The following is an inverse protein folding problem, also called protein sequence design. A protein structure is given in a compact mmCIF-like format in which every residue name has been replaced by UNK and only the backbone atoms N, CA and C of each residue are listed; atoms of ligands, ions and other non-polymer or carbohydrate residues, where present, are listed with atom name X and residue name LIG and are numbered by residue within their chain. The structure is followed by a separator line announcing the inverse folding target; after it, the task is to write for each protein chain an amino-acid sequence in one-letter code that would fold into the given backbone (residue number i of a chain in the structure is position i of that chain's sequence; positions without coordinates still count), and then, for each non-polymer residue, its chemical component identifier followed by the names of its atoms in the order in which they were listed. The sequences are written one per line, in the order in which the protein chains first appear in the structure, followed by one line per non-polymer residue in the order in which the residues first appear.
data_IF_423077017092
#
_entry.id   IF_423077017092
#
_cell.length_a   1.000
_cell.length_b   1.000
_cell.length_c   1.000
_cell.angle_alpha   90.00
_cell.angle_beta   90.00
_cell.angle_gamma   90.00
#
_symmetry.space_group_name_H-M   'P 1'
#
loop_
_entity.id
_entity.type
_entity.pdbx_description
1 polymer ?
#
# COMPACT_ATOMS: atom_id res chain seq x y z
N UNK A 1 -24.24 -2.16 -9.59
CA UNK A 1 -24.25 -3.66 -9.50
C UNK A 1 -23.49 -3.85 -9.94
N UNK A 2 -23.64 -4.19 -11.23
CA UNK A 2 -22.63 -5.02 -12.00
C UNK A 2 -21.05 -4.18 -12.01
N UNK A 3 -20.75 -3.25 -11.79
CA UNK A 3 -19.12 -2.68 -11.58
C UNK A 3 -18.90 -3.33 -10.38
N UNK A 4 -19.75 -3.25 -8.85
CA UNK A 4 -19.01 -4.21 -8.07
C UNK A 4 -18.69 -5.42 -8.07
N UNK A 5 -19.47 -6.05 -8.75
CA UNK A 5 -19.67 -7.44 -8.96
C UNK A 5 -17.99 -8.05 -10.14
N UNK A 6 -17.92 -6.79 -10.89
CA UNK A 6 -16.60 -7.11 -12.01
C UNK A 6 -15.86 -6.95 -10.92
N UNK A 7 -15.19 -5.57 -10.27
CA UNK A 7 -14.30 -5.34 -9.26
C UNK A 7 -13.90 -7.10 -8.08
N UNK A 8 -14.99 -7.30 -7.71
CA UNK A 8 -15.09 -8.95 -6.82
C UNK A 8 -14.66 -9.84 -7.88
N UNK A 9 -14.64 -10.07 -9.08
CA UNK A 9 -14.25 -11.27 -9.58
C UNK A 9 -12.88 -10.78 -9.97
N UNK A 10 -12.56 -9.04 -10.62
CA UNK A 10 -10.40 -8.98 -9.91
C UNK A 10 -10.12 -9.06 -8.85
N UNK A 11 -10.72 -9.19 -7.96
CA UNK A 11 -10.10 -9.29 -6.56
C UNK A 11 -9.78 -10.85 -6.27
N UNK A 12 -11.00 -11.37 -6.56
CA UNK A 12 -10.99 -12.89 -6.19
C UNK A 12 -9.61 -13.85 -6.86
N UNK A 13 -8.80 -12.98 -7.78
CA UNK A 13 -7.74 -13.87 -8.50
C UNK A 13 -6.51 -12.72 -8.62
N UNK A 14 -6.73 -11.91 -7.71
CA UNK A 14 -5.45 -11.16 -7.99
C UNK A 14 -4.13 -11.49 -7.07
N UNK A 15 -4.80 -12.56 -6.41
CA UNK A 15 -3.08 -13.27 -5.04
C UNK A 15 -2.70 -13.85 -6.07
N UNK A 16 -3.44 -14.61 -7.29
CA UNK A 16 -2.47 -15.61 -7.72
C UNK A 16 -1.98 -14.70 -8.89
N UNK A 17 -2.43 -13.97 -9.50
CA UNK A 17 -1.79 -13.09 -10.56
C UNK A 17 -0.37 -12.83 -9.76
N UNK A 18 -0.91 -11.91 -8.61
CA UNK A 18 0.60 -11.11 -8.07
C UNK A 18 1.54 -12.23 -8.46
N UNK A 19 1.36 -12.91 -7.67
CA UNK A 19 2.43 -14.38 -7.42
C UNK A 19 3.10 -15.07 -8.68
N UNK A 20 2.26 -15.00 -10.21
CA UNK A 20 2.93 -15.31 -11.59
C UNK A 20 3.54 -14.10 -12.21
N UNK A 21 3.48 -12.78 -11.38
CA UNK A 21 3.71 -11.85 -12.15
C UNK A 21 5.02 -11.69 -11.43
N UNK A 22 5.25 -11.93 -10.07
CA UNK A 22 6.64 -12.08 -9.04
C UNK A 22 7.07 -13.36 -9.32
N UNK A 23 7.12 -14.35 -10.37
CA UNK A 23 7.77 -16.13 -10.65
C UNK A 23 8.09 -15.39 -12.00
N UNK A 24 7.37 -14.12 -12.91
CA UNK A 24 7.71 -13.78 -14.27
C UNK A 24 9.00 -12.64 -13.86
N UNK A 25 9.37 -12.40 -12.75
CA UNK A 25 10.58 -11.27 -12.42
C UNK A 25 10.06 -10.16 -12.25
N UNK A 26 8.53 -9.71 -12.11
CA UNK A 26 7.99 -7.99 -11.80
C UNK A 26 8.05 -8.41 -9.95
N UNK A 27 8.65 -7.00 -10.04
CA UNK A 27 8.90 -6.71 -8.10
C UNK A 27 7.39 -6.47 -7.31
N UNK A 28 7.38 -7.08 -6.38
CA UNK A 28 6.21 -6.70 -5.98
C UNK A 28 7.17 -5.65 -4.30
N UNK A 29 5.99 -4.65 -4.91
CA UNK A 29 6.28 -3.81 -3.24
C UNK A 29 5.18 -3.73 -2.24
N UNK A 30 5.42 -4.29 -1.15
CA UNK A 30 4.61 -3.95 0.09
C UNK A 30 4.53 -2.41 0.63
N UNK A 31 3.58 -2.08 1.17
CA UNK A 31 3.35 -0.98 1.83
C UNK A 31 2.60 -0.61 3.23
N UNK A 32 3.04 0.24 4.32
CA UNK A 32 1.72 0.38 4.89
C UNK A 32 1.08 1.34 4.67
N UNK A 33 -0.27 1.34 5.16
CA UNK A 33 -1.16 2.06 4.68
C UNK A 33 -0.94 3.72 5.50
N UNK A 34 -1.43 4.74 5.15
CA UNK A 34 -1.31 5.86 5.86
C UNK A 34 -1.19 7.39 5.30
N UNK A 35 -1.00 7.31 3.85
CA UNK A 35 -1.23 8.40 2.79
C UNK A 35 0.24 8.90 2.45
N UNK A 36 1.20 8.61 2.71
CA UNK A 36 2.26 9.11 2.64
C UNK A 36 3.49 8.05 1.36
N UNK A 37 2.96 6.62 1.06
CA UNK A 37 3.77 6.17 0.16
C UNK A 37 3.52 6.59 -1.49
N UNK A 38 4.36 7.05 -2.27
CA UNK A 38 4.02 7.63 -3.36
C UNK A 38 4.16 6.44 -4.43
N UNK A 39 2.86 5.63 -4.84
CA UNK A 39 2.75 4.72 -5.35
C UNK A 39 3.37 5.07 -6.51
N UNK A 40 3.31 5.96 -7.25
CA UNK A 40 3.50 6.73 -8.58
C UNK A 40 5.30 6.01 -8.51
N UNK A 41 6.10 6.37 -7.73
CA UNK A 41 7.50 5.67 -7.71
C UNK A 41 7.47 4.56 -8.08
N UNK A 42 6.62 3.75 -7.39
CA UNK A 42 6.87 2.00 -7.30
C UNK A 42 6.12 1.82 -8.69
N UNK A 43 5.25 2.07 -9.53
CA UNK A 43 4.88 1.92 -10.62
C UNK A 43 5.56 3.06 -12.03
N UNK A 44 6.33 3.29 -11.69
CA UNK A 44 7.26 4.15 -12.42
C UNK A 44 8.54 2.92 -12.30
N UNK A 45 8.70 2.53 -11.72
CA UNK A 45 10.21 1.48 -11.77
C UNK A 45 9.40 0.02 -12.42
N UNK A 46 8.49 0.24 -12.95
CA UNK A 46 8.04 -0.86 -13.37
C UNK A 46 7.62 -2.10 -12.20
N UNK A 47 7.87 -1.81 -11.30
CA UNK A 47 7.24 -2.56 -10.04
C UNK A 47 5.52 -2.69 -9.27
N UNK A 48 5.00 -2.85 -8.70
CA UNK A 48 4.00 -3.37 -8.14
C UNK A 48 3.44 -2.83 -6.91
N UNK A 49 3.14 -1.59 -6.34
CA UNK A 49 2.77 -1.73 -5.04
C UNK A 49 1.37 -2.13 -4.72
N UNK A 50 1.69 -3.17 -3.79
CA UNK A 50 0.71 -3.85 -2.75
C UNK A 50 0.67 -3.04 -1.40
N UNK A 51 -0.79 -2.55 -1.14
CA UNK A 51 -0.75 -2.28 0.52
C UNK A 51 -1.13 -2.75 0.96
N UNK A 52 -0.54 -3.20 2.69
CA UNK A 52 -0.79 -3.97 3.78
C UNK A 52 -1.74 -3.68 4.09
N UNK A 53 -3.11 -3.94 4.01
CA UNK A 53 -4.05 -3.24 4.96
C UNK A 53 -5.06 -3.94 5.34
N UNK A 54 -4.96 -5.15 5.81
CA UNK A 54 -5.58 -6.56 6.17
C UNK A 54 -5.84 -6.58 7.53
N UNK A 55 -6.54 -6.19 8.27
CA UNK A 55 -7.31 -6.04 9.76
C UNK A 55 -8.94 -6.22 9.77
N UNK A 56 -9.27 -6.26 10.87
CA UNK A 56 -11.05 -6.57 11.52
C UNK A 56 -10.89 -7.94 12.31
N UNK A 57 -9.95 -8.80 12.33
CA UNK A 57 -9.62 -9.59 12.55
C UNK A 57 -9.50 -10.34 13.99
N UNK A 58 -10.25 -10.53 14.88
CA UNK A 58 -10.05 -10.58 16.31
C UNK A 58 -9.03 -12.02 16.52
N UNK A 59 -9.01 -12.69 16.07
CA UNK A 59 -8.15 -13.94 16.02
C UNK A 59 -6.79 -13.50 16.07
N UNK A 60 -6.42 -12.62 14.73
CA UNK A 60 -5.50 -12.17 14.39
C UNK A 60 -4.66 -10.98 15.26
N UNK A 61 -5.64 -10.52 16.40
CA UNK A 61 -5.04 -10.02 17.33
C UNK A 61 -4.78 -10.72 18.62
N UNK A 62 -5.40 -11.70 18.66
CA UNK A 62 -4.84 -12.39 19.96
C UNK A 62 -3.39 -12.85 19.44
N UNK A 63 -3.71 -13.55 18.13
CA UNK A 63 -2.34 -14.29 17.73
C UNK A 63 -1.09 -13.06 17.55
N UNK A 64 -1.17 -12.30 17.47
CA UNK A 64 -0.47 -10.89 17.38
C UNK A 64 0.47 -10.90 18.81
N UNK A 65 -0.34 -11.31 19.55
CA UNK A 65 0.36 -11.27 21.33
C UNK A 65 1.55 -12.46 21.40
N UNK A 66 1.89 -13.19 20.42
CA UNK A 66 2.85 -13.73 21.07
C UNK A 66 4.64 -13.05 20.55
N UNK A 67 3.88 -12.38 19.56
CA UNK A 67 5.02 -11.16 18.57
C UNK A 67 5.45 -9.93 19.55
N UNK A 68 4.03 -9.12 19.91
CA UNK A 68 4.26 -7.50 20.29
C UNK A 68 3.00 -7.45 21.58
N UNK A 69 3.77 -6.73 22.01
CA UNK A 69 3.25 -6.15 23.21
C UNK A 69 1.68 -5.96 23.27
N UNK A 70 0.70 -5.98 24.12
CA UNK A 70 -0.82 -6.13 24.11
C UNK A 70 -1.25 -4.55 23.93
N UNK A 71 -0.55 -3.31 24.42
CA UNK A 71 -0.62 -2.25 24.25
C UNK A 71 -0.36 -1.40 22.81
N UNK A 72 -0.26 -1.68 22.10
CA UNK A 72 0.55 -1.12 20.36
C UNK A 72 -1.17 -1.54 19.45
N UNK A 73 -1.32 -0.28 18.78
CA UNK A 73 -2.38 -0.24 17.65
C UNK A 73 -2.99 -1.62 17.13
N UNK A 74 -4.05 -2.11 17.44
CA UNK A 74 -4.73 -3.20 16.57
C UNK A 74 -4.38 -3.58 15.57
N UNK A 75 -5.04 -2.86 14.56
CA UNK A 75 -4.12 -2.69 13.39
C UNK A 75 -2.45 -3.12 13.07
N UNK A 76 -1.60 -2.61 13.77
CA UNK A 76 -0.41 -3.02 13.59
C UNK A 76 0.23 -4.20 14.25
N UNK A 77 -0.21 -4.23 14.71
CA UNK A 77 -0.11 -5.95 15.81
C UNK A 77 -0.68 -6.97 14.68
N UNK A 78 -1.34 -6.77 14.26
CA UNK A 78 -2.18 -7.68 13.43
C UNK A 78 -1.12 -7.78 12.26
N UNK A 79 -0.39 -7.16 11.75
CA UNK A 79 -0.05 -6.79 10.60
C UNK A 79 0.94 -8.34 10.62
N UNK A 80 2.06 -8.37 11.80
CA UNK A 80 2.91 -9.44 11.80
C UNK A 80 2.39 -10.38 12.13
N UNK A 81 0.77 -10.69 12.47
CA UNK A 81 0.30 -11.84 12.97
C UNK A 81 0.09 -12.44 11.20
N UNK A 82 -1.08 -11.64 10.46
CA UNK A 82 -0.46 -12.08 8.61
C UNK A 82 0.65 -12.35 8.40
N UNK A 83 1.48 -11.77 8.62
CA UNK A 83 2.65 -12.23 7.91
C UNK A 83 3.50 -13.89 8.75
N UNK A 84 3.06 -13.85 9.99
CA UNK A 84 3.44 -15.22 10.48
C UNK A 84 2.57 -16.06 10.68
N UNK A 85 1.58 -15.82 10.06
CA UNK A 85 0.14 -17.07 10.13
C UNK A 85 0.39 -17.53 8.35
N UNK A 86 1.41 -16.87 7.64
CA UNK A 86 1.45 -17.48 6.41
C UNK A 86 1.03 -16.69 5.13
N UNK A 87 0.08 -15.63 5.53
CA UNK A 87 -0.64 -15.02 4.77
C UNK A 87 0.35 -14.48 3.13
N UNK A 88 -0.43 -14.98 2.00
CA UNK A 88 0.26 -14.23 0.90
C UNK A 88 0.49 -13.58 0.54
N UNK A 89 -0.15 -12.17 0.77
CA UNK A 89 -0.15 -11.10 0.30
C UNK A 89 1.02 -10.30 1.36
N UNK A 90 1.43 -10.79 2.57
CA UNK A 90 2.01 -10.62 3.29
C UNK A 90 3.64 -11.13 2.80
N UNK A 91 3.20 -12.23 2.23
CA UNK A 91 4.63 -12.97 2.59
C UNK A 91 5.19 -12.81 0.56
N UNK A 92 4.62 -11.82 0.17
CA UNK A 92 4.57 -11.71 -1.74
C UNK A 92 5.73 -10.68 -1.79
N UNK A 93 6.12 -9.85 -1.10
CA UNK A 93 6.86 -8.54 -1.38
C UNK A 93 8.45 -8.87 -1.32
N UNK A 94 8.63 -8.41 -2.06
CA UNK A 94 10.55 -8.00 -2.35
C UNK A 94 11.29 -7.36 -1.25
N UNK A 95 9.93 -6.32 -1.41
CA UNK A 95 10.72 -5.11 0.14
C UNK A 95 9.11 -4.58 0.65
N UNK A 96 9.42 -4.26 2.42
CA UNK A 96 8.64 -3.91 2.52
C UNK A 96 8.74 -2.22 2.81
N UNK A 97 7.89 -1.52 2.06
CA UNK A 97 8.55 0.03 2.22
C UNK A 97 7.16 0.56 3.56
N UNK A 98 8.22 1.44 4.93
CA UNK A 98 7.36 2.31 5.58
C UNK A 98 7.76 3.37 6.39
N UNK A 99 6.42 4.27 5.62
CA UNK A 99 6.82 5.60 5.82
C UNK A 99 6.13 5.80 7.33
N UNK A 100 6.91 5.96 7.84
CA UNK A 100 7.27 6.34 9.97
C UNK A 100 6.60 7.37 9.76
N UNK A 101 4.91 7.19 10.34
CA UNK A 101 4.23 8.91 10.97
C UNK A 101 3.96 8.43 12.29
N UNK A 102 4.73 7.39 12.67
CA UNK A 102 4.26 7.17 14.12
C UNK A 102 4.89 6.17 14.72
N UNK A 103 5.23 5.89 15.72
CA UNK A 103 5.58 4.60 16.78
C UNK A 103 4.89 3.33 16.56
N UNK A 104 3.83 3.03 16.01
CA UNK A 104 3.25 1.61 15.81
C UNK A 104 3.83 1.48 14.36
N UNK A 105 3.84 2.31 13.28
CA UNK A 105 4.65 2.08 11.98
C UNK A 105 6.15 1.27 12.41
N UNK A 106 6.64 1.92 13.37
CA UNK A 106 7.66 1.50 13.64
C UNK A 106 7.82 0.49 13.81
N UNK A 107 7.11 0.03 14.66
CA UNK A 107 6.89 -1.63 15.18
C UNK A 107 6.86 -2.68 14.13
N UNK A 108 5.84 -2.40 12.67
CA UNK A 108 5.98 -3.05 11.85
C UNK A 108 6.99 -3.10 11.15
N UNK A 109 7.61 -2.09 11.11
CA UNK A 109 9.28 -2.10 10.42
C UNK A 109 10.05 -3.40 11.22
N UNK A 110 10.28 -2.92 12.59
CA UNK A 110 11.15 -3.63 12.94
C UNK A 110 10.69 -5.39 13.15
N UNK A 111 9.58 -5.50 13.73
CA UNK A 111 8.73 -7.12 13.50
C UNK A 111 9.45 -7.53 12.03
N UNK A 112 8.93 -6.72 11.03
CA UNK A 112 9.68 -7.38 9.72
C UNK A 112 11.30 -7.70 9.94
N UNK A 113 11.86 -6.24 10.23
CA UNK A 113 13.09 -7.18 9.73
C UNK A 113 13.69 -7.92 10.58
N UNK A 114 13.13 -8.42 12.17
CA UNK A 114 13.26 -9.31 13.12
C UNK A 114 12.68 -10.80 12.62
N UNK A 115 11.61 -10.63 12.40
CA UNK A 115 10.74 -12.28 11.69
C UNK A 115 11.28 -12.28 10.55
N UNK A 116 11.41 -11.63 9.00
CA UNK A 116 11.40 -11.76 8.11
C UNK A 116 12.69 -11.80 7.49
N UNK A 117 13.02 -12.19 6.14
CA UNK A 117 14.09 -12.21 5.51
C UNK A 117 14.06 -10.61 4.57
N UNK A 118 12.46 -10.83 4.40
CA UNK A 118 12.07 -9.19 3.25
C UNK A 118 13.03 -8.13 3.89
N UNK A 119 13.30 -7.46 2.79
CA UNK A 119 14.35 -5.99 2.98
C UNK A 119 13.27 -4.93 3.48
N UNK A 120 13.34 -3.97 4.52
CA UNK A 120 12.23 -2.80 4.72
C UNK A 120 13.48 -2.17 4.24
N UNK A 121 12.65 -0.59 3.77
CA UNK A 121 12.92 0.51 3.18
C UNK A 121 11.81 1.14 4.36
N UNK A 122 12.76 2.22 4.72
CA UNK A 122 12.05 3.17 5.90
C UNK A 122 12.28 4.73 6.15
N UNK A 123 11.19 5.87 6.02
CA UNK A 123 11.14 6.95 5.90
C UNK A 123 10.52 7.54 6.43
N UNK A 124 10.57 8.76 7.09
CA UNK A 124 10.53 9.44 8.32
C UNK A 124 9.12 10.49 7.15
N UNK A 125 7.97 11.02 7.96
CA UNK A 125 7.27 11.73 7.67
C UNK A 125 6.96 13.18 8.38
N UNK A 126 7.15 13.68 8.08
CA UNK A 126 7.44 15.14 9.30
C UNK A 126 6.12 15.53 9.60
N UNK A 127 5.64 16.04 10.90
CA UNK A 127 4.75 16.63 11.53
C UNK A 127 4.11 17.97 11.47
N UNK A 128 5.21 18.65 10.70
CA UNK A 128 4.76 20.21 10.40
C UNK A 128 5.20 20.28 8.90
N UNK A 129 4.92 21.62 8.00
CA UNK A 129 4.48 21.73 7.03
C UNK A 129 5.75 22.67 6.11
N UNK A 130 6.62 22.68 7.12
CA UNK A 130 7.45 24.65 7.21
C UNK A 130 8.94 23.80 5.79
N UNK A 131 9.25 24.57 5.78
CA UNK A 131 10.36 24.61 4.68
C UNK A 131 11.47 23.02 4.88
N UNK A 132 11.96 23.11 6.15
CA UNK A 132 13.09 22.30 6.45
C UNK A 132 12.25 20.97 6.67
N UNK A 133 10.99 20.63 7.28
CA UNK A 133 10.03 19.35 6.69
C UNK A 133 9.86 18.93 5.37
N UNK A 134 9.74 19.98 4.03
CA UNK A 134 9.60 19.87 3.00
C UNK A 134 10.95 19.07 2.37
N UNK A 135 12.17 19.64 2.89
CA UNK A 135 13.33 19.27 2.48
C UNK A 135 13.65 17.61 2.83
N UNK A 136 13.39 17.56 4.31
CA UNK A 136 13.88 16.02 5.30
C UNK A 136 12.53 15.08 4.32
N UNK A 137 11.67 15.40 3.77
CA UNK A 137 10.42 14.43 3.72
C UNK A 137 11.09 14.21 1.87
N UNK A 138 11.73 15.23 0.96
CA UNK A 138 12.00 15.06 -0.47
C UNK A 138 13.14 13.87 -0.21
N UNK A 139 13.79 14.61 0.69
CA UNK A 139 15.29 13.62 0.77
C UNK A 139 15.20 12.05 1.35
N UNK A 140 14.43 11.93 1.84
CA UNK A 140 13.32 10.33 1.76
C UNK A 140 12.83 10.06 0.80
N UNK A 141 12.00 10.73 0.19
CA UNK A 141 11.60 10.26 -1.19
C UNK A 141 12.33 9.69 -2.58
N UNK A 142 13.78 10.87 -2.37
CA UNK A 142 15.31 10.38 -3.29
C UNK A 142 15.59 9.20 -2.99
N UNK A 143 15.76 8.74 -1.72
CA UNK A 143 16.65 8.11 -1.32
C UNK A 143 15.68 6.45 -1.80
N UNK A 144 14.29 7.06 -1.10
CA UNK A 144 12.87 6.07 -1.76
C UNK A 144 13.57 5.74 -3.23
N UNK A 145 13.43 6.62 -4.15
CA UNK A 145 13.47 6.41 -5.81
C UNK A 145 14.78 5.48 -6.55
N UNK A 146 15.89 6.12 -5.37
CA UNK A 146 17.25 4.93 -5.57
C UNK A 146 17.09 3.85 -5.40
N UNK A 147 16.17 3.88 -4.14
CA UNK A 147 16.37 1.81 -3.23
C UNK A 147 15.35 1.32 -4.65
N UNK A 148 14.26 1.85 -5.37
CA UNK A 148 13.10 1.03 -6.48
C UNK A 148 14.05 0.97 -7.50
N UNK A 149 14.69 1.95 -7.83
CA UNK A 149 15.32 1.75 -9.03
C UNK A 149 16.43 0.54 -9.14
N UNK A 150 17.61 0.60 -7.85
CA UNK A 150 18.15 -0.73 -7.56
C UNK A 150 17.46 -2.11 -7.50
N UNK A 151 15.94 -2.03 -7.20
CA UNK A 151 15.68 -3.31 -6.63
C UNK A 151 14.90 -3.49 -8.25
N UNK A 152 14.80 -2.77 -8.84
CA UNK A 152 14.31 -3.22 -10.40
C UNK A 152 14.95 -3.25 -11.73
N UNK A 153 16.25 -2.58 -11.54
CA UNK A 153 16.82 -2.53 -12.44
C UNK A 153 16.07 -1.27 -13.40
N UNK A 154 15.35 -0.80 -13.49
CA UNK A 154 14.71 0.15 -14.17
C UNK A 154 14.55 1.82 -13.37
N UNK A 155 15.36 2.86 -14.59
CA UNK A 155 15.33 4.19 -14.09
C UNK A 155 14.16 4.40 -14.31
N UNK A 156 13.49 5.44 -13.08
CA UNK A 156 12.75 5.96 -12.80
C UNK A 156 12.65 7.51 -13.78
N UNK A 157 12.47 7.56 -14.83
CA UNK A 157 12.44 9.02 -15.67
C UNK A 157 11.14 10.16 -15.34
N UNK A 158 11.65 11.23 -15.35
CA UNK A 158 10.73 12.40 -15.45
C UNK A 158 9.16 12.15 -15.99
N UNK A 159 9.51 11.54 -17.47
CA UNK A 159 8.29 11.50 -18.17
C UNK A 159 7.63 10.33 -17.66
N UNK A 160 7.82 8.99 -17.42
CA UNK A 160 7.46 8.08 -16.60
C UNK A 160 6.65 8.55 -15.69
N UNK A 161 7.02 8.94 -14.51
CA UNK A 161 6.63 9.28 -13.43
C UNK A 161 5.82 10.64 -13.61
N UNK A 162 5.69 11.32 -14.31
CA UNK A 162 4.47 12.20 -14.85
C UNK A 162 3.48 11.62 -15.05
N UNK A 163 3.29 10.37 -16.00
CA UNK A 163 2.39 9.73 -16.46
C UNK A 163 1.85 8.99 -15.50
N UNK A 164 2.75 8.27 -14.26
CA UNK A 164 1.67 7.58 -13.22
C UNK A 164 1.22 8.35 -12.36
N UNK A 165 1.51 10.05 -11.68
CA UNK A 165 1.01 11.23 -11.51
C UNK A 165 -0.14 11.04 -11.64
N UNK A 166 -0.24 11.55 -13.63
CA UNK A 166 -1.49 12.19 -13.97
C UNK A 166 -2.33 10.90 -14.20
N UNK A 167 -1.90 9.58 -14.11
CA UNK A 167 -3.08 8.15 -14.10
C UNK A 167 -3.61 8.15 -11.96
N UNK A 168 -2.53 8.63 -11.23
CA UNK A 168 -3.19 8.21 -9.90
C UNK A 168 -4.22 9.83 -9.62
N UNK A 169 -3.81 10.75 -10.26
CA UNK A 169 -4.72 12.36 -10.19
C UNK A 169 -6.21 12.03 -10.54
N UNK A 170 -5.70 11.30 -11.69
CA UNK A 170 -7.60 10.49 -12.86
C UNK A 170 -7.97 9.89 -11.84
N UNK A 171 -7.56 9.04 -11.18
CA UNK A 171 -8.21 8.06 -10.05
C UNK A 171 -9.07 8.83 -8.69
N UNK A 172 -7.84 9.33 -8.45
CA UNK A 172 -8.58 10.13 -7.03
C UNK A 172 -9.39 11.46 -7.40
N UNK A 173 -9.38 11.85 -8.46
CA UNK A 173 -10.57 12.99 -9.29
C UNK A 173 -12.03 11.93 -9.43
N UNK A 174 -12.20 11.01 -9.56
CA UNK A 174 -12.90 9.97 -9.82
C UNK A 174 -13.77 9.56 -8.62
N UNK A 175 -12.85 8.96 -7.50
CA UNK A 175 -13.51 8.83 -5.89
C UNK A 175 -13.92 10.20 -5.92
N UNK A 176 -13.26 11.16 -6.02
CA UNK A 176 -14.07 12.31 -5.18
C UNK A 176 -15.04 13.00 -5.91
N UNK A 177 -15.32 12.49 -7.13
CA UNK A 177 -16.60 12.72 -7.79
C UNK A 177 -17.78 11.76 -7.52
N UNK A 178 -17.18 10.23 -7.06
CA UNK A 178 -18.21 9.15 -6.53
C UNK A 178 -19.14 9.61 -5.07
N UNK A 179 -17.46 10.31 -4.24
CA UNK A 179 -17.71 11.05 -3.00
C UNK A 179 -18.77 12.17 -3.14
N UNK A 180 -18.93 13.29 -3.81
CA UNK A 180 -19.76 14.34 -4.14
C UNK A 180 -21.17 13.45 -4.38
N UNK A 181 -21.17 12.80 -5.19
CA UNK A 181 -22.61 12.16 -6.25
C UNK A 181 -23.15 11.81 -4.89
N UNK A 182 -22.61 10.80 -3.86
CA UNK A 182 -23.41 10.92 -2.73
C UNK A 182 -23.77 11.72 -1.52
N UNK A 183 -23.35 12.79 -1.57
CA UNK A 183 -23.68 14.17 -1.28
C UNK A 183 -25.64 14.06 -1.80
N UNK A 184 -25.74 13.70 -3.23
CA UNK A 184 -26.85 14.52 -3.92
C UNK A 184 -27.41 13.49 -4.14
N UNK A 185 -27.25 11.95 -4.03
CA UNK A 185 -27.77 10.98 -4.37
C UNK A 185 -27.33 10.12 -3.12
N UNK A 186 -27.90 9.83 -1.83
CA UNK A 186 -27.40 8.95 -1.32
C UNK A 186 -27.38 7.38 -1.38
N UNK A 187 -28.57 6.81 -2.39
CA UNK A 187 -28.49 5.51 -2.86
C UNK A 187 -27.58 4.99 -4.22
N UNK A 188 -26.92 6.37 -4.54
CA UNK A 188 -26.22 5.86 -5.83
C UNK A 188 -24.79 4.42 -5.63
N UNK A 189 -24.66 5.02 -4.49
CA UNK A 189 -23.75 3.29 -4.31
C UNK A 189 -23.31 3.64 -2.11
N UNK A 190 -23.95 2.49 -1.92
CA UNK A 190 -23.59 2.41 -0.28
C UNK A 190 -22.33 2.54 0.21
N UNK A 191 -21.91 3.30 1.40
CA UNK A 191 -21.04 3.34 1.97
C UNK A 191 -20.21 1.83 2.73
N UNK A 192 -20.58 1.04 2.94
CA UNK A 192 -20.16 0.07 2.88
C UNK A 192 -18.91 -0.64 1.20
N UNK A 193 -19.71 -0.54 -0.08
CA UNK A 193 -19.33 -0.50 -1.50
C UNK A 193 -18.25 0.80 -1.73
N UNK A 194 -18.69 2.16 -1.74
CA UNK A 194 -17.66 2.77 -1.51
C UNK A 194 -16.58 2.95 -0.46
N UNK A 195 -16.67 1.98 0.64
CA UNK A 195 -15.18 1.90 1.37
C UNK A 195 -14.33 0.24 0.74
N UNK A 196 -15.35 -0.29 0.42
CA UNK A 196 -14.72 -1.58 -0.41
C UNK A 196 -14.15 -1.04 -1.58
N UNK A 197 -14.49 -0.17 -2.34
CA UNK A 197 -13.85 0.29 -3.54
C UNK A 197 -12.45 1.57 -3.19
N UNK A 198 -12.20 1.93 -2.08
CA UNK A 198 -11.32 2.41 -1.62
C UNK A 198 -10.64 1.24 -1.38
N UNK A 199 -10.48 0.30 -0.76
CA UNK A 199 -9.82 -0.20 0.00
C UNK A 199 -9.40 -1.68 -1.34
N UNK A 200 -10.08 -1.97 -2.57
CA UNK A 200 -9.99 -1.90 -3.73
C UNK A 200 -8.79 -1.46 -4.44
N UNK A 201 -8.75 -0.31 -4.57
CA UNK A 201 -7.83 0.76 -5.45
C UNK A 201 -6.20 0.54 -4.95
N UNK A 202 -6.48 -0.03 -3.80
CA UNK A 202 -4.69 -0.31 -3.34
C UNK A 202 -4.25 -1.57 -3.55
N UNK A 203 -4.79 -2.55 -4.30
CA UNK A 203 -4.74 -3.79 -4.20
C UNK A 203 -5.30 -4.29 -5.80
N UNK A 204 -5.95 -4.02 -6.51
CA UNK A 204 -6.42 -4.40 -7.85
C UNK A 204 -5.43 -3.79 -9.00
N UNK A 205 -5.09 -3.78 -10.10
CA UNK A 205 -4.64 -3.17 -10.79
C UNK A 205 -5.28 -1.45 -11.54
N UNK A 206 -3.95 -0.66 -11.33
CA UNK A 206 -4.28 0.75 -11.73
C UNK A 206 -5.21 0.77 -12.90
N UNK A 207 -5.03 -0.11 -13.71
CA UNK A 207 -5.73 0.22 -15.15
C UNK A 207 -7.12 -0.36 -15.36
N UNK A 208 -7.46 -1.03 -13.65
CA UNK A 208 -9.05 -1.54 -13.63
C UNK A 208 -9.51 0.32 -13.68
N UNK A 209 -8.91 0.98 -13.14
CA UNK A 209 -9.76 2.16 -12.85
C UNK A 209 -9.72 3.28 -13.47
N UNK A 210 -9.30 3.21 -14.77
CA UNK A 210 -9.02 4.03 -16.04
C UNK A 210 -9.45 3.46 -17.19
#
# INVERSE_FOLDING_TARGET
MLAMERLKVHLSDRSSTLRKQKNDGVKIVGYTPGGFMPEELVHAAGAIPICLLKGGDADSVIESLKYNPRFFCTFCKTQIAYLMGGDLVYNLPDILIVPHTDCNHKIIADSWNYYSKTDVFRYGVPHNKGEAARVYFKGGLELLKKKLEDLTGNKITDEKLFDEIETGNTIRSLFKEISFTRKTNPDAISSRDFTMLQHASTFADKGFFV
#
